data_IF_021625848544
#
_entry.id   IF_021625848544
#
_cell.length_a   1.000
_cell.length_b   1.000
_cell.length_c   1.000
_cell.angle_alpha   90.00
_cell.angle_beta   90.00
_cell.angle_gamma   90.00
#
_symmetry.space_group_name_H-M   'P 1'
#
loop_
_entity.id
_entity.type
_entity.pdbx_description
1 polymer ?
#
# COMPACT_ATOMS: atom_id res chain seq x y z
N UNK A 1 -22.33 11.95 5.44
CA UNK A 1 -21.35 12.27 4.24
C UNK A 1 -21.86 13.25 3.19
N UNK A 2 -20.95 13.67 2.94
CA UNK A 2 -21.28 14.78 1.67
C UNK A 2 -21.52 14.58 0.22
N UNK A 3 -22.56 14.77 0.07
CA UNK A 3 -22.97 14.75 -1.87
C UNK A 3 -21.96 15.34 -2.68
N UNK A 4 -21.34 14.63 -3.38
CA UNK A 4 -20.42 14.75 -3.91
C UNK A 4 -21.22 14.70 -5.78
N UNK A 5 -20.94 15.46 -6.67
CA UNK A 5 -20.97 15.09 -8.17
C UNK A 5 -20.07 15.31 -8.73
N UNK A 6 -19.98 13.64 -9.58
CA UNK A 6 -18.59 13.78 -10.78
C UNK A 6 -19.07 13.36 -11.89
N UNK A 7 -18.59 13.44 -12.87
CA UNK A 7 -18.33 13.25 -14.16
C UNK A 7 -18.03 11.74 -14.35
N UNK A 8 -18.45 10.95 -14.91
CA UNK A 8 -18.18 9.34 -15.24
C UNK A 8 -18.63 9.41 -16.89
N UNK A 9 -18.07 8.44 -17.32
CA UNK A 9 -18.07 8.22 -19.17
C UNK A 9 -18.99 6.76 -18.74
N UNK A 10 -20.18 6.98 -19.65
CA UNK A 10 -21.24 6.07 -19.48
C UNK A 10 -21.05 4.82 -19.87
N UNK A 11 -19.83 3.69 -20.34
CA UNK A 11 -19.54 2.72 -20.57
C UNK A 11 -19.12 2.29 -18.97
N UNK A 12 -18.11 3.09 -18.06
CA UNK A 12 -17.76 2.89 -16.46
C UNK A 12 -19.00 3.02 -15.55
N UNK A 13 -20.00 4.13 -16.21
CA UNK A 13 -21.48 3.67 -15.35
C UNK A 13 -22.30 2.31 -15.48
N UNK A 14 -21.92 2.32 -16.59
CA UNK A 14 -23.13 0.54 -16.96
C UNK A 14 -21.90 -0.72 -16.36
N UNK A 15 -20.57 -0.30 -16.66
CA UNK A 15 -20.26 -1.51 -15.99
C UNK A 15 -20.25 -1.34 -14.45
N UNK A 16 -20.35 -0.34 -13.47
CA UNK A 16 -20.59 -0.36 -11.74
C UNK A 16 -21.98 -0.45 -11.85
N UNK A 17 -23.03 -0.64 -12.84
CA UNK A 17 -24.00 -0.97 -12.43
C UNK A 17 -24.20 -2.66 -12.48
N UNK A 18 -23.84 -3.19 -13.48
CA UNK A 18 -23.67 -4.51 -13.76
C UNK A 18 -22.73 -5.22 -12.33
N UNK A 19 -21.97 -4.67 -12.07
CA UNK A 19 -21.33 -5.12 -11.15
C UNK A 19 -21.91 -5.08 -9.96
N UNK A 20 -22.29 -3.64 -9.06
CA UNK A 20 -22.93 -3.89 -8.33
C UNK A 20 -24.18 -5.16 -8.04
N UNK A 21 -24.78 -5.31 -9.23
CA UNK A 21 -26.20 -6.42 -9.37
C UNK A 21 -25.29 -7.46 -9.21
N UNK A 22 -24.23 -7.77 -9.44
CA UNK A 22 -23.59 -9.08 -9.35
C UNK A 22 -23.28 -9.25 -8.39
N UNK A 23 -22.11 -8.05 -7.71
CA UNK A 23 -22.34 -7.78 -5.81
C UNK A 23 -23.42 -8.33 -4.77
N UNK A 24 -24.59 -8.23 -5.60
CA UNK A 24 -25.39 -7.89 -4.39
C UNK A 24 -25.80 -6.39 -3.55
N UNK A 25 -25.05 -5.36 -4.11
CA UNK A 25 -24.67 -4.03 -3.58
C UNK A 25 -25.54 -3.25 -4.23
N UNK A 26 -25.20 -1.93 -3.82
CA UNK A 26 -25.99 -0.65 -4.64
C UNK A 26 -24.44 -0.01 -5.72
N UNK A 27 -25.14 0.39 -6.63
CA UNK A 27 -23.85 1.42 -6.85
C UNK A 27 -23.08 2.39 -6.49
N UNK A 28 -23.97 3.33 -6.12
CA UNK A 28 -23.30 4.15 -4.50
C UNK A 28 -22.66 3.55 -3.63
N UNK A 29 -22.84 2.45 -2.98
CA UNK A 29 -21.73 1.97 -2.00
C UNK A 29 -20.62 0.95 -2.96
N UNK A 30 -20.62 0.59 -4.16
CA UNK A 30 -19.35 0.30 -4.69
C UNK A 30 -18.71 1.55 -4.80
N UNK A 31 -19.47 2.56 -5.59
CA UNK A 31 -18.33 3.95 -5.57
C UNK A 31 -17.39 4.24 -4.14
N UNK A 32 -18.42 3.89 -3.68
CA UNK A 32 -17.58 4.42 -1.46
C UNK A 32 -16.75 4.09 -1.59
N UNK A 33 -17.08 2.38 -1.46
CA UNK A 33 -16.19 1.70 -1.86
C UNK A 33 -14.64 1.51 -2.35
N UNK A 34 -14.61 1.50 -4.03
CA UNK A 34 -13.51 1.85 -4.00
C UNK A 34 -12.61 3.21 -4.17
N UNK A 35 -13.61 4.18 -4.04
CA UNK A 35 -13.11 5.32 -3.69
C UNK A 35 -12.30 5.42 -2.21
N UNK A 36 -12.74 4.60 -1.39
CA UNK A 36 -12.00 4.64 -0.11
C UNK A 36 -11.11 3.74 -0.30
N UNK A 37 -10.83 3.23 -0.57
CA UNK A 37 -9.75 1.76 -0.98
C UNK A 37 -8.32 2.24 -2.05
N UNK A 38 -9.09 3.38 -3.19
CA UNK A 38 -8.30 4.36 -3.46
C UNK A 38 -7.56 5.37 -2.80
N UNK A 39 -8.18 5.79 -1.94
CA UNK A 39 -7.76 6.89 -1.27
C UNK A 39 -6.91 6.62 -0.38
N UNK A 40 -7.14 5.10 0.68
CA UNK A 40 -6.97 4.39 2.07
C UNK A 40 -5.23 3.73 1.95
N UNK A 41 -4.98 3.43 0.42
CA UNK A 41 -3.68 3.63 -0.22
C UNK A 41 -2.69 4.36 0.19
N UNK A 42 -2.26 4.69 1.43
CA UNK A 42 -0.95 5.49 1.71
C UNK A 42 0.18 4.74 1.38
N UNK A 43 0.66 5.51 0.48
CA UNK A 43 2.39 5.30 0.30
C UNK A 43 3.04 4.66 1.44
N UNK A 44 2.56 5.15 2.66
CA UNK A 44 3.25 4.72 3.72
C UNK A 44 3.34 3.01 4.30
N UNK A 45 4.16 2.73 3.18
CA UNK A 45 4.73 1.16 3.77
C UNK A 45 5.37 1.65 4.96
N UNK A 46 4.00 1.01 5.94
CA UNK A 46 4.50 0.73 7.48
C UNK A 46 5.81 -0.32 7.30
N UNK A 47 6.54 0.03 7.79
CA UNK A 47 7.91 -0.89 8.58
C UNK A 47 7.01 -2.49 8.83
N UNK A 48 6.79 -3.15 8.31
CA UNK A 48 5.94 -4.94 8.77
C UNK A 48 7.11 -5.62 9.41
N UNK A 49 8.46 -5.27 9.12
CA UNK A 49 9.72 -6.03 9.73
C UNK A 49 11.28 -5.02 10.15
N UNK A 50 10.20 -4.58 11.10
CA UNK A 50 11.55 -3.86 12.52
C UNK A 50 11.71 -5.02 13.48
N UNK A 51 13.15 -5.30 13.03
CA UNK A 51 13.42 -6.46 14.20
C UNK A 51 13.53 -8.01 13.51
N UNK A 52 12.94 -7.70 12.22
CA UNK A 52 13.21 -9.40 11.58
C UNK A 52 14.90 -9.99 11.57
N UNK A 53 16.00 -8.96 11.52
CA UNK A 53 17.17 -9.45 11.32
C UNK A 53 17.73 -9.04 12.92
N UNK A 54 18.48 -10.01 13.46
CA UNK A 54 19.61 -9.57 14.32
C UNK A 54 20.93 -8.91 13.57
N UNK A 55 21.65 -8.20 14.31
CA UNK A 55 22.66 -8.26 14.15
C UNK A 55 23.16 -6.98 14.73
N UNK A 56 24.81 -6.19 14.68
CA UNK A 56 25.46 -5.25 15.41
C UNK A 56 24.47 -3.98 15.61
N UNK A 57 23.73 -3.67 16.41
CA UNK A 57 24.08 -2.20 16.78
C UNK A 57 24.70 -0.98 16.49
N UNK A 58 24.36 0.01 15.72
CA UNK A 58 25.26 1.03 15.49
C UNK A 58 26.22 0.36 14.48
N UNK A 59 25.60 0.11 13.32
CA UNK A 59 26.81 -0.16 11.93
C UNK A 59 27.40 1.46 11.47
N UNK A 60 26.75 2.88 11.88
CA UNK A 60 27.01 4.10 11.19
C UNK A 60 28.04 3.93 11.83
N UNK A 61 28.28 4.01 13.29
CA UNK A 61 29.53 4.67 14.15
C UNK A 61 30.86 3.63 13.67
N UNK A 62 30.36 2.18 13.43
CA UNK A 62 31.26 1.01 13.80
C UNK A 62 31.77 0.19 12.67
N UNK A 63 31.15 1.23 10.93
CA UNK A 63 31.64 0.17 9.93
C UNK A 63 32.63 -0.13 9.51
N UNK A 64 33.95 0.15 9.88
CA UNK A 64 34.99 -0.35 9.84
C UNK A 64 35.23 -1.68 10.94
N UNK A 65 35.37 -1.34 11.79
CA UNK A 65 35.23 -2.65 12.63
C UNK A 65 34.50 -3.70 11.88
N UNK A 66 33.09 -3.53 11.43
CA UNK A 66 32.49 -4.96 11.07
C UNK A 66 32.55 -4.92 9.79
N UNK A 67 33.14 -4.39 8.75
CA UNK A 67 33.92 -4.90 7.47
C UNK A 67 34.18 -5.77 7.55
N UNK A 68 35.84 -5.38 8.61
CA UNK A 68 36.94 -6.27 9.00
C UNK A 68 36.63 -7.37 9.42
N UNK A 69 35.39 -7.26 10.65
CA UNK A 69 35.60 -8.48 11.25
C UNK A 69 34.70 -9.69 10.40
N UNK A 70 33.74 -9.19 9.13
CA UNK A 70 32.56 -9.97 8.41
C UNK A 70 33.76 -10.61 7.13
N UNK A 71 34.85 -10.21 6.72
CA UNK A 71 35.28 -10.62 5.93
C UNK A 71 35.45 -10.24 5.03
N UNK A 72 34.63 -9.24 4.71
CA UNK A 72 33.80 -8.45 3.54
C UNK A 72 35.01 -8.37 2.76
N UNK A 73 35.30 -8.35 0.93
CA UNK A 73 36.05 -8.66 0.08
C UNK A 73 37.23 -9.42 0.28
N UNK A 74 37.35 -10.49 0.90
CA UNK A 74 38.30 -11.65 0.57
C UNK A 74 37.66 -12.90 -0.14
N UNK A 75 38.04 -13.52 -1.30
CA UNK A 75 37.52 -14.06 -2.03
C UNK A 75 38.62 -15.60 -2.16
#
# INVERSE_FOLDING_TARGET
MKKTSIYIEPEVDMALARRAVAEGTTKAELIRAALRDAAGASLRVKPRAVGVFTGPADLAARTDEHLAQTGFGES
#
